data_IF_573160455979
#
_entry.id   IF_573160455979
#
_cell.length_a   1.000
_cell.length_b   1.000
_cell.length_c   1.000
_cell.angle_alpha   90.00
_cell.angle_beta   90.00
_cell.angle_gamma   90.00
#
_symmetry.space_group_name_H-M   'P 1'
#
loop_
_entity.id
_entity.type
_entity.pdbx_description
1 polymer ?
#
# COMPACT_ATOMS: atom_id res chain seq x y z
N UNK A 1 6.97 13.04 4.70
CA UNK A 1 7.45 14.16 4.44
C UNK A 1 8.64 13.70 4.19
N UNK A 2 9.06 12.73 4.09
CA UNK A 2 10.91 12.14 3.62
C UNK A 2 10.65 12.39 1.95
N UNK A 3 9.63 11.98 1.37
CA UNK A 3 9.13 12.17 -0.07
C UNK A 3 9.50 13.89 -0.47
N UNK A 4 9.30 14.16 0.06
CA UNK A 4 9.17 16.34 0.17
C UNK A 4 10.28 16.09 0.24
N UNK A 5 10.91 15.67 1.58
CA UNK A 5 12.45 16.38 1.58
C UNK A 5 13.23 16.19 0.54
N UNK A 6 13.16 14.66 0.20
CA UNK A 6 13.78 14.38 -0.98
C UNK A 6 13.94 14.66 -2.62
N UNK A 7 12.37 15.03 -2.23
CA UNK A 7 12.30 15.98 -3.78
C UNK A 7 13.18 17.74 -3.76
N UNK A 8 12.90 17.98 -2.55
CA UNK A 8 13.73 19.82 -2.23
C UNK A 8 15.10 19.27 -2.38
N UNK A 9 16.04 18.37 -1.75
CA UNK A 9 17.06 17.98 -2.05
C UNK A 9 17.62 18.15 -3.31
N UNK A 10 16.60 17.42 -4.08
CA UNK A 10 17.20 17.13 -5.43
C UNK A 10 16.71 18.07 -6.37
N UNK A 11 15.87 19.72 -6.00
CA UNK A 11 15.38 20.80 -7.04
C UNK A 11 14.69 20.41 -7.38
N UNK A 12 13.48 19.61 -7.38
CA UNK A 12 12.33 19.52 -7.29
C UNK A 12 10.80 20.15 -6.49
N UNK A 13 10.17 20.66 -7.57
CA UNK A 13 9.13 21.17 -6.66
C UNK A 13 8.05 20.38 -6.26
N UNK A 14 7.86 20.17 -5.01
CA UNK A 14 6.79 19.13 -4.00
C UNK A 14 5.59 19.53 -4.67
N UNK A 15 5.38 20.59 -4.76
CA UNK A 15 3.75 21.00 -5.34
C UNK A 15 3.46 20.65 -6.60
N UNK A 16 4.35 20.22 -7.53
CA UNK A 16 3.88 19.67 -8.90
C UNK A 16 4.00 18.23 -8.52
N UNK A 17 4.51 17.53 -7.33
CA UNK A 17 4.01 16.08 -7.47
C UNK A 17 2.87 15.57 -6.26
N UNK A 18 2.01 14.08 -6.82
CA UNK A 18 1.46 13.78 -6.51
C UNK A 18 2.03 12.86 -5.43
N UNK A 19 1.01 12.59 -4.29
CA UNK A 19 1.18 11.76 -3.12
C UNK A 19 0.01 10.75 -3.17
N UNK A 20 0.15 9.68 -3.08
CA UNK A 20 -1.54 8.77 -2.99
C UNK A 20 -1.22 7.91 -1.72
N UNK A 21 -2.07 8.56 -0.58
CA UNK A 21 -2.25 7.44 0.30
C UNK A 21 -2.88 6.21 0.40
N UNK A 22 -2.88 5.32 0.95
CA UNK A 22 -3.33 4.23 0.66
C UNK A 22 -3.01 3.22 2.07
N UNK A 23 -4.48 2.00 1.96
CA UNK A 23 -4.15 1.69 3.34
C UNK A 23 -4.64 2.11 4.24
N UNK A 24 -5.77 1.18 5.68
CA UNK A 24 -6.08 1.57 6.65
C UNK A 24 -6.97 3.30 6.73
N UNK A 25 -7.49 3.65 5.48
CA UNK A 25 -7.80 5.02 5.30
C UNK A 25 -9.48 4.58 5.85
N UNK A 26 -10.19 5.75 7.01
CA UNK A 26 -11.14 6.33 7.08
C UNK A 26 -11.44 7.86 6.96
N UNK A 27 -11.94 8.51 6.99
CA UNK A 27 -12.76 10.13 6.41
C UNK A 27 -12.01 10.70 8.48
N UNK A 28 -11.82 10.67 8.88
CA UNK A 28 -10.96 11.04 10.05
C UNK A 28 -9.93 10.93 9.36
N UNK A 29 -8.91 10.09 9.09
CA UNK A 29 -7.42 10.23 8.44
C UNK A 29 -7.34 10.37 7.77
N UNK A 30 -7.98 10.74 6.78
CA UNK A 30 -7.85 11.18 4.96
C UNK A 30 -7.86 12.96 5.61
N UNK A 31 -8.81 13.39 6.56
CA UNK A 31 -8.89 14.88 6.89
C UNK A 31 -7.70 15.04 7.81
N UNK A 32 -7.37 14.55 8.31
CA UNK A 32 -5.65 14.59 8.75
C UNK A 32 -4.54 14.84 8.19
N UNK A 33 -4.44 14.13 6.99
CA UNK A 33 -3.47 13.89 6.30
C UNK A 33 -3.80 15.08 4.87
N UNK A 34 -4.85 15.55 4.91
CA UNK A 34 -5.12 16.48 4.07
C UNK A 34 -4.38 18.05 4.76
N UNK A 35 -5.10 18.35 6.02
CA UNK A 35 -5.01 19.88 6.66
C UNK A 35 -3.42 19.39 6.63
N UNK A 36 -2.90 18.52 6.98
CA UNK A 36 -1.36 18.14 7.40
C UNK A 36 -0.12 18.76 5.81
N UNK A 37 -0.80 18.17 4.51
CA UNK A 37 -0.26 18.39 3.57
C UNK A 37 -0.85 19.26 2.65
N UNK A 38 -1.78 19.90 2.44
CA UNK A 38 -2.71 21.11 2.06
C UNK A 38 -1.51 21.80 1.68
N UNK A 39 -1.61 22.51 0.50
CA UNK A 39 -0.47 23.21 -0.16
C UNK A 39 1.55 23.05 -0.41
N UNK A 40 1.30 21.17 0.35
CA UNK A 40 3.22 21.45 0.25
C UNK A 40 2.94 20.62 -0.76
N UNK A 41 2.16 18.96 -1.09
CA UNK A 41 2.09 18.35 -2.33
C UNK A 41 0.86 17.80 -2.35
N UNK A 42 0.74 17.62 -3.90
CA UNK A 42 -0.95 17.34 -4.53
C UNK A 42 -0.85 15.86 -3.86
N UNK A 43 -2.28 15.85 -3.07
CA UNK A 43 -2.54 14.57 -2.34
C UNK A 43 -4.05 13.60 -3.64
N UNK A 44 -3.88 12.84 -2.92
CA UNK A 44 -5.01 11.60 -3.49
C UNK A 44 -5.26 10.54 -2.67
N UNK A 45 -6.27 9.79 -2.29
CA UNK A 45 -6.61 8.77 -2.11
C UNK A 45 -6.69 7.23 -2.25
N UNK A 46 -6.23 6.37 -1.93
CA UNK A 46 -6.88 5.04 -2.17
C UNK A 46 -7.81 4.42 -0.44
N UNK A 47 -9.41 4.70 -0.71
CA UNK A 47 -9.98 4.13 -0.19
C UNK A 47 -10.88 2.94 -0.34
N UNK A 48 -10.40 1.99 0.24
CA UNK A 48 -10.79 0.20 -0.04
C UNK A 48 -11.66 -0.11 0.81
N UNK A 49 -11.21 -0.93 1.40
CA UNK A 49 -12.33 -2.05 2.52
C UNK A 49 -13.64 -1.04 3.67
N UNK A 50 -12.75 0.28 3.81
CA UNK A 50 -13.64 0.88 4.81
C UNK A 50 -14.28 1.90 3.63
N UNK A 51 -14.21 2.01 2.75
CA UNK A 51 -15.27 2.53 1.82
C UNK A 51 -17.02 2.28 1.87
N UNK A 52 -16.36 0.98 1.50
CA UNK A 52 -18.11 0.25 1.76
C UNK A 52 -18.18 -0.73 2.75
N UNK A 53 -17.82 -1.19 2.97
CA UNK A 53 -17.48 -2.16 4.51
C UNK A 53 -17.11 -1.97 5.92
N UNK A 54 -17.51 -0.67 6.38
CA UNK A 54 -17.50 -0.14 7.52
C UNK A 54 -18.62 0.04 8.10
N UNK A 55 -19.11 -1.39 9.17
CA UNK A 55 -20.35 -1.31 9.51
C UNK A 55 -20.13 -1.48 11.19
N UNK A 56 -18.85 -1.59 11.67
CA UNK A 56 -19.08 -1.72 12.66
C UNK A 56 -19.81 -1.76 14.24
N UNK A 57 -20.11 -2.46 14.64
CA UNK A 57 -20.71 -2.34 15.79
C UNK A 57 -22.67 -2.04 15.42
N UNK A 58 -22.93 -1.74 14.30
CA UNK A 58 -24.30 -1.66 13.95
C UNK A 58 -24.93 -2.99 13.86
N UNK A 59 -24.46 -4.29 13.34
CA UNK A 59 -25.19 -5.42 13.80
C UNK A 59 -25.97 -5.56 14.83
N UNK A 60 -26.94 -6.65 14.65
CA UNK A 60 -27.24 -7.68 16.43
C UNK A 60 -25.75 -7.90 16.74
N UNK A 61 -25.56 -7.81 18.60
CA UNK A 61 -24.58 -7.83 18.64
C UNK A 61 -23.05 -7.18 18.94
N UNK A 62 -23.43 -6.19 18.24
CA UNK A 62 -22.23 -5.36 17.88
C UNK A 62 -20.96 -6.13 17.20
N UNK A 63 -21.84 -6.99 15.72
CA UNK A 63 -20.98 -7.45 14.77
C UNK A 63 -20.99 -6.54 13.19
N UNK A 64 -20.57 -7.41 12.34
CA UNK A 64 -20.34 -6.73 10.63
C UNK A 64 -19.31 -5.71 10.90
N UNK A 65 -17.52 -6.70 11.41
CA UNK A 65 -16.56 -6.31 11.22
C UNK A 65 -16.30 -6.02 9.64
N UNK A 66 -15.46 -5.02 8.95
CA UNK A 66 -15.28 -4.83 7.70
C UNK A 66 -14.53 -6.14 7.94
N UNK A 67 -14.41 -6.58 6.14
CA UNK A 67 -13.77 -7.94 5.77
C UNK A 67 -13.50 -7.30 4.01
N UNK A 68 -12.35 -8.13 4.02
CA UNK A 68 -11.30 -7.34 2.94
C UNK A 68 -11.29 -8.72 1.68
N UNK A 69 -11.62 -8.61 0.72
CA UNK A 69 -11.45 -10.12 -0.22
C UNK A 69 -10.42 -9.65 -1.01
N UNK A 70 -9.36 -10.25 -1.32
CA UNK A 70 -8.11 -10.21 -2.62
C UNK A 70 -8.08 -10.85 -3.64
N UNK A 71 -8.20 -11.34 -4.86
CA UNK A 71 -7.85 -11.85 -5.94
C UNK A 71 -6.62 -11.62 -6.61
N UNK A 72 -5.84 -12.46 -6.72
CA UNK A 72 -4.38 -12.70 -6.97
C UNK A 72 -4.22 -13.23 -8.43
N UNK A 73 -3.62 -13.48 -9.26
CA UNK A 73 -3.34 -14.36 -10.05
C UNK A 73 -2.42 -15.81 -9.70
N UNK A 74 -2.34 -16.56 -9.49
CA UNK A 74 -1.61 -17.90 -9.51
C UNK A 74 -1.30 -18.42 -10.44
N UNK A 75 -1.52 -18.37 -11.50
CA UNK A 75 -0.97 -19.25 -12.65
C UNK A 75 -2.01 -18.47 -13.95
N UNK A 76 -0.79 -18.96 -15.12
CA UNK A 76 -1.22 -17.88 -16.45
C UNK A 76 -0.47 -19.26 -17.14
N UNK A 77 -1.14 -20.10 -18.51
CA UNK A 77 -0.57 -20.32 -19.50
C UNK A 77 0.04 -21.66 -19.10
N UNK A 78 -0.40 -22.46 -17.68
CA UNK A 78 -0.22 -23.68 -17.09
C UNK A 78 1.74 -22.64 -15.94
N UNK A 79 1.56 -21.71 -16.27
CA UNK A 79 2.91 -21.45 -15.76
C UNK A 79 2.22 -20.68 -14.25
N UNK A 80 3.14 -20.92 -12.88
CA UNK A 80 2.97 -20.29 -11.84
C UNK A 80 3.17 -19.09 -12.19
N UNK A 81 2.01 -18.12 -11.41
CA UNK A 81 2.44 -16.74 -11.43
C UNK A 81 3.09 -15.91 -9.91
N UNK A 82 4.10 -15.43 -9.88
CA UNK A 82 4.97 -15.16 -8.39
C UNK A 82 4.01 -13.42 -8.18
N UNK A 83 4.41 -13.02 -7.34
CA UNK A 83 3.94 -11.44 -6.54
C UNK A 83 5.14 -11.60 -5.41
N UNK A 84 6.00 -10.85 -5.62
CA UNK A 84 6.90 -10.13 -4.99
C UNK A 84 6.06 -8.77 -4.49
N UNK A 85 6.88 -8.87 -2.98
CA UNK A 85 6.63 -7.96 -2.01
C UNK A 85 7.83 -7.18 -1.08
N UNK A 86 7.87 -6.01 -0.90
CA UNK A 86 8.89 -5.59 0.46
C UNK A 86 8.55 -6.28 1.85
N UNK A 87 6.97 -6.77 1.84
CA UNK A 87 6.37 -7.16 2.97
C UNK A 87 6.81 -9.24 2.71
N UNK A 88 7.39 -9.56 2.80
CA UNK A 88 7.67 -11.01 2.76
C UNK A 88 6.15 -11.46 2.84
N UNK A 89 5.53 -11.01 3.94
CA UNK A 89 4.37 -11.85 4.19
C UNK A 89 2.99 -11.99 2.98
N UNK A 90 3.47 -10.56 2.43
CA UNK A 90 2.52 -10.04 1.22
C UNK A 90 2.58 -10.97 -0.06
N UNK A 91 3.83 -11.62 -0.18
CA UNK A 91 4.42 -12.80 -1.56
C UNK A 91 3.29 -14.21 -1.92
N UNK A 92 3.20 -14.12 -2.97
CA UNK A 92 2.33 -15.14 -3.10
C UNK A 92 2.90 -15.82 -4.61
N UNK A 93 3.01 -17.15 -4.90
CA UNK A 93 3.43 -18.18 -5.48
C UNK A 93 4.32 -19.54 -5.08
N UNK A 94 4.90 -20.26 -5.30
CA UNK A 94 5.32 -21.32 -5.39
C UNK A 94 7.11 -20.92 -4.73
N UNK A 95 7.30 -21.27 -3.89
CA UNK A 95 8.91 -20.91 -2.46
C UNK A 95 9.81 -20.68 -3.68
N UNK A 96 10.32 -21.67 -4.55
CA UNK A 96 10.89 -22.15 -5.35
C UNK A 96 11.15 -20.96 -6.49
N UNK A 97 9.83 -20.62 -7.01
CA UNK A 97 9.27 -19.28 -8.00
C UNK A 97 9.91 -18.04 -7.35
N UNK A 98 9.06 -18.16 -6.46
CA UNK A 98 9.82 -16.91 -5.69
C UNK A 98 10.97 -16.24 -5.16
N UNK A 99 12.29 -17.60 -5.03
CA UNK A 99 13.46 -17.24 -4.57
C UNK A 99 13.69 -17.21 -6.08
N UNK A 100 13.54 -17.62 -6.97
CA UNK A 100 14.35 -17.67 -8.29
C UNK A 100 14.10 -16.21 -8.97
N UNK A 101 12.64 -15.16 -8.68
CA UNK A 101 12.93 -14.29 -8.92
C UNK A 101 12.74 -13.30 -8.44
N UNK A 102 13.28 -13.60 -7.34
CA UNK A 102 13.75 -12.30 -6.45
C UNK A 102 15.47 -12.44 -6.75
N UNK A 103 16.26 -13.60 -7.28
CA UNK A 103 17.36 -13.78 -7.40
C UNK A 103 17.81 -12.59 -8.95
N UNK A 104 16.92 -13.11 -10.31
CA UNK A 104 16.97 -12.63 -11.13
C UNK A 104 16.32 -11.00 -11.52
N UNK A 105 15.54 -10.67 -10.33
CA UNK A 105 14.98 -9.57 -10.41
C UNK A 105 16.61 -8.35 -9.59
N UNK A 106 17.18 -9.10 -8.52
CA UNK A 106 18.03 -8.61 -7.58
C UNK A 106 16.76 -7.64 -6.14
N UNK A 107 15.53 -8.42 -6.01
CA UNK A 107 14.92 -7.45 -5.26
C UNK A 107 15.51 -8.34 -3.96
N UNK A 108 15.61 -7.63 -2.67
CA UNK A 108 15.97 -7.55 -1.39
C UNK A 108 17.83 -7.78 -0.94
N UNK A 109 18.19 -7.08 -1.85
CA UNK A 109 19.70 -6.85 -1.76
C UNK A 109 19.49 -5.30 -1.10
N UNK A 110 18.32 -4.51 -1.42
CA UNK A 110 18.70 -3.36 -0.74
C UNK A 110 17.78 -3.33 0.45
N UNK A 111 18.46 -2.76 1.78
CA UNK A 111 17.81 -2.99 3.00
C UNK A 111 16.90 -2.21 2.99
N UNK A 112 15.57 -2.77 2.92
CA UNK A 112 14.50 -1.82 2.91
C UNK A 112 14.31 -1.56 4.52
N UNK A 113 14.73 0.22 4.77
CA UNK A 113 14.14 0.65 5.74
C UNK A 113 12.69 0.71 6.20
N UNK A 114 12.73 -0.23 7.26
CA UNK A 114 11.28 -0.21 8.25
C UNK A 114 10.32 0.85 7.99
N UNK A 115 9.25 0.48 6.68
CA UNK A 115 8.54 1.67 7.48
C UNK A 115 7.09 1.19 8.18
N UNK A 116 7.28 2.14 9.13
CA UNK A 116 6.37 2.25 10.07
C UNK A 116 5.43 2.32 9.96
N UNK A 117 4.10 1.65 10.35
CA UNK A 117 2.64 1.56 9.98
C UNK A 117 1.67 2.14 11.12
#
# INVERSE_FOLDING_TARGET
ELAIAWWKKHGQDPTKKLAIFSDGLDVDLMHKIHRHFHGRIRISYGWGTLLTNDFRGLGPNGGLDPFSIVCKVISANGRPAVKISDNPTKAVGPPEEIERYRRVFHVGTQVATPVLV
#
